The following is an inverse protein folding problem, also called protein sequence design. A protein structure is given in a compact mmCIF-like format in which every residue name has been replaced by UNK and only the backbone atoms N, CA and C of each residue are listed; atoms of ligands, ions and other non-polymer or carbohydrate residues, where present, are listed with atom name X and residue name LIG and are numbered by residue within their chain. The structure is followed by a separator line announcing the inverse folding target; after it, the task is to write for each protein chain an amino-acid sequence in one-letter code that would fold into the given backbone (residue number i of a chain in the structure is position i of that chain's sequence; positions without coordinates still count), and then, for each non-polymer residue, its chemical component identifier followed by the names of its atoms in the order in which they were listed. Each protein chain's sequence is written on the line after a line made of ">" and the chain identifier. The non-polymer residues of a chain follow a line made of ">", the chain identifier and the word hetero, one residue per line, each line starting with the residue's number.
data_IF_214311035930
#
_entry.id   IF_214311035930
#
_cell.length_a   1.000
_cell.length_b   1.000
_cell.length_c   1.000
_cell.angle_alpha   90.00
_cell.angle_beta   90.00
_cell.angle_gamma   90.00
#
_symmetry.space_group_name_H-M   'P 1'
#
loop_
_entity.id
_entity.type
_entity.pdbx_description
1 polymer ?
#
# COMPACT_ATOMS: atom_id res chain seq x y z
N UNK A 1 0.09 24.61 -18.49
CA UNK A 1 0.11 23.99 -17.26
C UNK A 1 0.23 22.52 -17.06
N UNK A 2 1.06 21.98 -16.51
CA UNK A 2 1.28 20.69 -15.84
C UNK A 2 1.09 20.29 -14.55
N UNK A 3 0.29 19.19 -14.87
CA UNK A 3 -0.24 18.53 -13.36
C UNK A 3 -0.09 16.93 -13.15
N UNK A 4 0.15 16.32 -12.50
CA UNK A 4 0.34 14.43 -11.95
C UNK A 4 -0.03 14.27 -11.22
N UNK A 5 -1.26 13.51 -11.08
CA UNK A 5 -1.51 12.90 -12.38
C UNK A 5 -2.43 14.14 -13.44
N UNK A 6 -2.08 13.75 -14.70
CA UNK A 6 -2.95 14.40 -15.28
C UNK A 6 -4.70 14.31 -15.23
N UNK A 7 -5.40 15.77 -15.16
CA UNK A 7 -6.90 15.22 -14.92
C UNK A 7 -7.52 15.23 -16.18
N UNK A 8 -8.74 14.54 -15.95
CA UNK A 8 -9.46 13.89 -17.20
C UNK A 8 -10.04 15.22 -18.36
N UNK A 9 -10.13 16.26 -17.55
CA UNK A 9 -10.22 17.76 -18.24
C UNK A 9 -9.82 18.79 -17.69
N UNK A 10 -9.35 19.82 -18.50
CA UNK A 10 -8.60 21.08 -18.05
C UNK A 10 -8.75 22.14 -19.14
N UNK A 11 -9.53 23.14 -18.61
CA UNK A 11 -9.92 24.55 -19.49
C UNK A 11 -8.83 25.52 -18.70
N UNK A 12 -7.86 26.18 -19.53
CA UNK A 12 -7.40 26.89 -19.26
C UNK A 12 -8.02 28.36 -19.28
N UNK A 13 -8.52 29.52 -18.37
CA UNK A 13 -8.83 30.57 -18.58
C UNK A 13 -7.84 31.92 -18.50
N UNK A 14 -8.27 33.22 -19.02
CA UNK A 14 -7.32 34.13 -18.60
C UNK A 14 -7.39 34.97 -17.16
N UNK A 15 -6.64 35.38 -16.64
CA UNK A 15 -6.43 35.70 -15.34
C UNK A 15 -5.85 34.48 -14.13
N UNK A 16 -5.75 35.32 -13.29
CA UNK A 16 -5.17 35.08 -11.93
C UNK A 16 -6.13 34.80 -10.76
N UNK A 17 -5.96 33.67 -9.75
CA UNK A 17 -6.40 34.28 -8.76
C UNK A 17 -5.09 34.28 -7.66
N UNK A 18 -5.36 35.72 -6.96
CA UNK A 18 -4.25 35.78 -5.80
C UNK A 18 -4.66 35.62 -4.43
N UNK A 19 -3.61 34.49 -3.60
CA UNK A 19 -3.95 33.90 -2.58
C UNK A 19 -3.23 35.33 -1.86
N UNK A 20 -3.96 35.44 -0.70
CA UNK A 20 -3.22 36.73 0.23
C UNK A 20 -3.90 35.59 1.87
N UNK A 21 -3.18 36.71 2.51
CA UNK A 21 -3.41 36.72 4.51
C UNK A 21 -5.25 36.69 4.52
N UNK A 22 -5.59 37.31 3.66
CA UNK A 22 -7.18 37.86 3.79
C UNK A 22 -7.94 36.77 3.06
N UNK A 23 -7.79 35.66 2.42
CA UNK A 23 -8.13 34.72 2.36
C UNK A 23 -8.88 33.80 3.21
N UNK A 24 -10.00 33.43 3.10
CA UNK A 24 -10.89 32.53 3.57
C UNK A 24 -11.80 31.10 3.17
N UNK A 25 -11.12 30.09 3.77
CA UNK A 25 -12.28 28.89 2.99
C UNK A 25 -13.44 28.89 4.25
N UNK A 26 -14.59 27.96 2.91
CA UNK A 26 -15.64 28.18 3.06
C UNK A 26 -15.75 26.68 3.19
N UNK A 27 -16.80 26.16 4.30
CA UNK A 27 -16.79 25.04 4.23
C UNK A 27 -18.05 24.54 5.23
N UNK A 28 -19.15 24.31 4.71
CA UNK A 28 -20.55 24.40 5.01
C UNK A 28 -20.97 22.78 5.82
N UNK A 29 -19.70 21.80 5.25
CA UNK A 29 -20.04 20.46 6.45
C UNK A 29 -18.89 20.03 7.12
N UNK A 30 -19.24 19.15 8.10
CA UNK A 30 -17.97 18.80 9.11
C UNK A 30 -16.89 18.16 8.08
N UNK A 31 -17.19 17.38 6.99
CA UNK A 31 -16.56 16.74 6.19
C UNK A 31 -15.54 17.84 5.43
N UNK A 32 -16.23 18.97 4.81
CA UNK A 32 -15.50 19.47 3.88
C UNK A 32 -14.49 20.54 5.10
N UNK A 33 -15.00 21.17 6.12
CA UNK A 33 -14.24 21.73 7.38
C UNK A 33 -12.98 21.07 7.59
N UNK A 34 -13.30 19.39 8.14
CA UNK A 34 -11.77 18.73 8.24
C UNK A 34 -10.99 18.98 7.11
N UNK A 35 -11.05 18.75 5.49
CA UNK A 35 -10.55 18.96 4.44
C UNK A 35 -9.70 20.76 4.76
N UNK A 36 -10.42 21.59 4.60
CA UNK A 36 -10.30 23.13 4.54
C UNK A 36 -9.33 23.06 6.17
N UNK A 37 -9.83 22.83 6.87
CA UNK A 37 -8.49 22.81 8.20
C UNK A 37 -7.01 22.00 7.76
N UNK A 38 -7.30 21.06 7.07
CA UNK A 38 -6.05 20.04 6.65
C UNK A 38 -5.22 20.86 5.63
N UNK A 39 -6.00 21.70 4.42
CA UNK A 39 -5.25 22.84 4.04
C UNK A 39 -4.96 24.11 4.52
N UNK A 40 -5.40 25.29 5.39
CA UNK A 40 -5.68 26.02 5.78
C UNK A 40 -4.13 25.69 6.86
N UNK A 41 -3.50 24.67 7.53
CA UNK A 41 -2.61 24.31 8.26
C UNK A 41 -1.04 24.20 7.28
N UNK A 42 -1.56 23.44 6.20
CA UNK A 42 -0.28 22.88 5.33
C UNK A 42 -0.67 24.92 4.58
N UNK A 43 -1.18 24.65 3.88
CA UNK A 43 -0.97 26.83 3.50
C UNK A 43 0.14 27.36 4.55
N UNK A 44 0.11 27.38 5.63
CA UNK A 44 0.26 28.25 6.92
C UNK A 44 1.78 28.21 6.78
N UNK A 45 2.41 27.07 6.59
CA UNK A 45 4.53 26.70 6.07
C UNK A 45 4.55 27.26 5.88
N UNK A 46 4.25 27.31 4.31
CA UNK A 46 5.11 28.22 3.57
C UNK A 46 4.58 29.41 3.37
N UNK A 47 3.26 29.67 3.40
CA UNK A 47 3.11 31.44 3.04
C UNK A 47 2.86 32.27 4.31
N UNK A 48 2.74 31.54 5.65
CA UNK A 48 2.97 32.10 6.74
C UNK A 48 1.57 32.69 7.35
N UNK A 49 0.34 32.37 5.92
CA UNK A 49 -0.76 33.20 6.25
C UNK A 49 -1.68 32.25 7.07
N UNK A 50 -2.02 32.78 8.34
CA UNK A 50 -3.81 32.39 9.04
C UNK A 50 -4.83 32.40 8.28
N UNK A 51 -5.30 31.12 7.27
CA UNK A 51 -6.55 31.35 6.46
C UNK A 51 -7.81 30.70 7.39
N UNK A 52 -8.38 31.22 7.65
CA UNK A 52 -9.96 31.11 8.50
C UNK A 52 -10.57 30.06 7.71
N UNK A 53 -11.21 29.44 8.87
CA UNK A 53 -12.10 28.34 7.97
C UNK A 53 -14.32 29.09 8.22
N UNK A 54 -14.87 29.33 7.58
CA UNK A 54 -15.90 29.86 8.23
C UNK A 54 -17.17 29.21 7.25
N UNK A 55 -18.57 28.55 7.90
CA UNK A 55 -19.18 27.61 7.45
C UNK A 55 -20.02 27.95 6.39
N UNK A 56 -20.24 29.67 6.12
CA UNK A 56 -21.03 30.95 5.65
C UNK A 56 -20.36 31.73 4.23
N UNK A 57 -18.86 31.85 4.87
CA UNK A 57 -18.46 33.19 3.19
C UNK A 57 -17.15 32.48 3.64
N UNK A 58 -16.40 32.35 2.29
CA UNK A 58 -15.13 32.70 1.95
C UNK A 58 -15.00 32.38 0.50
N UNK A 59 -13.70 33.00 -0.28
CA UNK A 59 -13.40 32.64 -1.30
C UNK A 59 -12.98 31.90 -2.11
N UNK A 60 -12.49 30.57 -0.70
CA UNK A 60 -12.27 29.01 -1.07
C UNK A 60 -13.06 28.09 -0.69
N UNK A 61 -14.21 28.03 -1.66
CA UNK A 61 -15.23 26.86 -1.47
C UNK A 61 -15.18 25.26 -1.56
N UNK A 62 -15.22 24.76 -0.50
CA UNK A 62 -15.52 23.68 -0.82
C UNK A 62 -16.52 23.14 -0.44
N UNK A 63 -17.25 22.54 -1.28
CA UNK A 63 -18.64 21.86 -1.64
C UNK A 63 -18.71 20.58 -1.85
N UNK A 64 -19.15 19.99 -0.58
CA UNK A 64 -19.90 18.44 -0.71
C UNK A 64 -21.04 18.32 -1.12
N UNK A 65 -21.30 17.51 -2.58
CA UNK A 65 -22.22 17.37 -2.98
C UNK A 65 -22.55 15.76 -3.02
N UNK A 66 -23.34 14.68 -1.78
CA UNK A 66 -23.65 13.84 -2.01
C UNK A 66 -24.09 12.90 -2.95
N UNK A 67 -24.79 14.18 -4.07
CA UNK A 67 -26.19 13.67 -4.69
C UNK A 67 -25.18 14.13 -6.39
N UNK A 68 -24.01 14.51 -5.83
CA UNK A 68 -23.16 15.14 -7.68
C UNK A 68 -23.07 13.54 -8.12
N UNK A 69 -23.19 13.35 -9.33
CA UNK A 69 -23.41 12.28 -10.82
C UNK A 69 -21.56 12.23 -10.81
N UNK A 70 -20.86 11.69 -9.80
CA UNK A 70 -19.33 11.43 -9.80
C UNK A 70 -18.82 10.36 -8.90
N UNK A 71 -17.61 9.78 -9.27
CA UNK A 71 -16.83 9.02 -8.71
C UNK A 71 -16.67 9.53 -7.15
N UNK A 72 -16.68 8.74 -6.43
CA UNK A 72 -16.58 9.13 -4.98
C UNK A 72 -15.34 10.04 -4.40
N UNK A 73 -14.59 9.88 -4.85
CA UNK A 73 -12.89 10.22 -5.21
C UNK A 73 -12.43 12.01 -6.47
N UNK A 74 -13.58 12.24 -7.27
CA UNK A 74 -14.00 12.90 -8.18
C UNK A 74 -14.32 14.42 -7.78
N UNK A 75 -13.48 15.19 -8.26
CA UNK A 75 -13.91 16.77 -8.19
C UNK A 75 -14.18 17.58 -9.15
N UNK A 76 -15.05 18.75 -9.01
CA UNK A 76 -14.87 19.92 -10.45
C UNK A 76 -14.12 20.99 -9.46
N UNK A 77 -12.86 21.72 -10.52
CA UNK A 77 -12.24 22.74 -9.61
C UNK A 77 -12.71 23.85 -10.53
N UNK A 78 -13.06 25.23 -10.11
CA UNK A 78 -13.43 26.92 -10.76
C UNK A 78 -12.58 27.43 -9.96
N UNK A 79 -11.37 28.14 -10.55
CA UNK A 79 -10.35 29.10 -10.33
C UNK A 79 -10.95 30.02 -11.52
N UNK A 80 -11.25 31.58 -10.68
CA UNK A 80 -11.70 32.69 -10.58
C UNK A 80 -10.46 33.77 -10.37
N UNK A 81 -10.61 34.75 -10.62
CA UNK A 81 -9.87 36.19 -10.14
C UNK A 81 -10.52 36.19 -8.80
N UNK A 82 -11.88 35.73 -8.58
CA UNK A 82 -12.42 36.42 -7.18
C UNK A 82 -12.52 35.05 -6.24
N UNK A 83 -12.15 34.31 -6.84
CA UNK A 83 -12.00 32.71 -5.86
C UNK A 83 -11.86 31.32 -6.34
N UNK A 84 -11.46 30.66 -5.22
CA UNK A 84 -11.60 28.88 -5.98
C UNK A 84 -13.00 28.35 -5.40
N UNK A 85 -13.22 27.61 -6.13
CA UNK A 85 -14.50 26.72 -6.30
C UNK A 85 -14.38 24.92 -6.23
N UNK A 86 -14.07 24.29 -5.25
CA UNK A 86 -14.44 22.87 -5.12
C UNK A 86 -15.49 22.45 -5.38
N UNK A 87 -16.42 21.35 -6.31
CA UNK A 87 -17.61 20.91 -5.58
C UNK A 87 -16.87 19.02 -5.66
N UNK A 88 -17.22 18.46 -5.19
CA UNK A 88 -17.02 16.89 -4.85
C UNK A 88 -17.83 16.23 -3.89
N UNK A 89 -18.02 14.90 -4.62
CA UNK A 89 -18.90 13.83 -3.61
C UNK A 89 -18.79 13.76 -2.55
N UNK A 90 -17.86 13.43 -2.26
CA UNK A 90 -17.12 13.17 -0.87
C UNK A 90 -15.82 14.05 -0.37
N UNK A 91 -15.38 13.93 0.88
CA UNK A 91 -14.05 14.68 1.47
C UNK A 91 -13.02 14.35 0.63
N UNK A 92 -12.45 13.06 0.36
CA UNK A 92 -12.06 12.52 -0.72
C UNK A 92 -11.28 13.39 -2.28
N UNK A 93 -12.77 13.39 -2.67
CA UNK A 93 -12.60 14.44 -4.08
C UNK A 93 -12.44 15.57 -3.59
N UNK A 94 -12.82 16.21 -2.49
CA UNK A 94 -12.69 17.41 -2.30
C UNK A 94 -10.76 17.80 -1.88
N UNK A 95 -10.60 16.53 -1.44
CA UNK A 95 -8.81 17.05 -0.52
C UNK A 95 -8.09 16.57 -2.44
N UNK A 96 -8.55 15.87 -2.96
CA UNK A 96 -7.76 15.76 -4.64
C UNK A 96 -7.57 17.02 -5.03
N UNK A 97 -8.94 17.43 -5.04
CA UNK A 97 -9.02 19.21 -5.92
C UNK A 97 -8.15 20.03 -5.02
N UNK A 98 -7.88 20.08 -3.65
CA UNK A 98 -7.08 20.87 -2.97
C UNK A 98 -5.55 20.37 -3.22
N UNK A 99 -5.23 19.31 -3.71
CA UNK A 99 -4.21 18.54 -3.78
C UNK A 99 -3.68 19.40 -5.67
N UNK A 100 -4.46 19.32 -6.15
CA UNK A 100 -4.68 19.97 -7.68
C UNK A 100 -4.21 21.54 -7.37
N UNK A 101 -4.99 22.12 -6.28
CA UNK A 101 -4.54 24.06 -6.10
C UNK A 101 -2.99 24.02 -5.82
N UNK A 102 -2.44 22.80 -4.61
CA UNK A 102 -1.28 23.29 -4.35
C UNK A 102 -0.19 22.90 -5.93
N UNK A 103 -0.42 22.38 -6.72
CA UNK A 103 0.27 22.00 -7.72
C UNK A 103 0.08 23.25 -9.13
N UNK A 104 -1.41 24.03 -8.56
CA UNK A 104 -1.52 25.29 -9.63
C UNK A 104 -0.61 26.34 -9.19
N UNK A 105 -0.41 26.22 -7.75
CA UNK A 105 0.42 27.45 -6.85
C UNK A 105 2.18 27.05 -7.12
N UNK A 106 2.80 28.73 -6.92
CA UNK A 106 4.15 28.35 -7.63
C UNK A 106 5.34 27.26 -6.29
N UNK A 107 5.71 26.46 -6.47
CA UNK A 107 6.46 25.23 -6.07
C UNK A 107 6.89 25.53 -4.77
N UNK A 108 7.26 26.47 -4.88
CA UNK A 108 7.32 27.43 -2.99
C UNK A 108 6.66 26.68 -2.47
N UNK A 109 5.44 26.55 -2.24
CA UNK A 109 4.12 26.13 -1.54
C UNK A 109 4.76 24.91 -1.00
N UNK A 110 5.64 23.94 -1.41
CA UNK A 110 6.02 23.02 -0.68
C UNK A 110 7.13 23.05 0.36
N UNK A 111 7.95 24.50 0.22
CA UNK A 111 8.90 24.72 1.30
C UNK A 111 7.99 24.22 2.88
N UNK A 112 9.03 24.08 3.61
CA UNK A 112 9.03 23.71 5.36
C UNK A 112 8.99 24.56 6.11
N UNK A 113 9.40 26.08 5.14
CA UNK A 113 9.50 27.48 6.40
C UNK A 113 8.72 28.84 5.41
N UNK A 114 8.44 29.62 5.96
CA UNK A 114 7.28 30.76 5.03
C UNK A 114 8.69 31.42 4.27
N UNK A 115 7.94 31.42 2.73
CA UNK A 115 8.58 31.80 2.03
C UNK A 115 7.72 33.53 0.93
N UNK A 116 8.93 34.11 0.84
CA UNK A 116 8.15 35.57 0.16
C UNK A 116 8.39 34.95 -1.52
N UNK A 117 6.83 34.99 -1.96
CA UNK A 117 6.55 34.86 -3.40
C UNK A 117 5.02 35.28 -3.53
N UNK A 118 4.76 35.48 -4.71
CA UNK A 118 4.21 35.62 -5.06
C UNK A 118 2.78 34.39 -5.45
N UNK A 119 1.84 34.35 -4.90
CA UNK A 119 1.14 33.07 -4.31
C UNK A 119 -0.01 33.83 -4.88
N UNK A 120 0.57 33.17 -6.41
CA UNK A 120 -1.16 33.59 -7.37
C UNK A 120 -1.13 31.85 -8.32
N UNK A 121 -2.52 31.82 -8.55
CA UNK A 121 -2.60 30.35 -9.86
C UNK A 121 -3.26 31.18 -10.68
N UNK A 122 -3.23 30.20 -11.80
CA UNK A 122 -4.04 30.34 -13.27
C UNK A 122 -5.40 30.03 -12.78
N UNK A 123 -6.39 30.99 -13.38
CA UNK A 123 -7.89 30.40 -13.98
C UNK A 123 -7.84 29.32 -14.49
N UNK A 124 -8.89 28.79 -14.39
CA UNK A 124 -8.52 26.71 -14.70
C UNK A 124 -10.30 26.28 -14.56
N UNK A 125 -10.69 25.84 -15.59
CA UNK A 125 -11.80 24.78 -15.10
C UNK A 125 -11.24 23.08 -15.21
N UNK A 126 -11.18 22.41 -14.24
CA UNK A 126 -11.35 21.28 -13.92
C UNK A 126 -12.09 20.21 -13.69
N UNK A 127 -12.35 19.29 -14.33
CA UNK A 127 -12.91 17.75 -13.88
C UNK A 127 -12.23 16.81 -13.52
N UNK A 128 -11.86 16.48 -13.09
CA UNK A 128 -11.11 15.05 -12.95
C UNK A 128 -12.09 14.05 -11.92
N UNK A 129 -11.31 12.67 -12.26
CA UNK A 129 -11.64 10.96 -11.23
C UNK A 129 -11.04 10.43 -11.56
N UNK A 130 -10.20 9.54 -10.52
CA UNK A 130 -9.66 8.49 -10.59
C UNK A 130 -10.16 7.49 -11.91
N UNK A 131 -9.65 6.54 -12.80
CA UNK A 131 -10.23 5.47 -13.10
C UNK A 131 -10.13 4.59 -12.31
N UNK A 132 -9.14 4.11 -11.53
CA UNK A 132 -9.38 2.88 -10.59
C UNK A 132 -9.83 3.16 -9.20
N UNK A 133 -10.55 2.42 -8.44
CA UNK A 133 -10.68 3.01 -6.57
C UNK A 133 -9.46 2.33 -5.95
N UNK A 134 -8.68 1.43 -6.36
CA UNK A 134 -7.19 0.97 -6.04
C UNK A 134 -6.19 1.65 -6.51
N UNK A 135 -5.26 2.66 -5.92
CA UNK A 135 -4.19 3.23 -6.63
C UNK A 135 -3.27 2.62 -5.36
N UNK A 136 -2.31 1.98 -5.36
CA UNK A 136 -1.23 1.51 -4.55
C UNK A 136 0.23 1.80 -4.84
N UNK A 137 0.75 1.84 -3.54
CA UNK A 137 2.40 2.10 -3.09
C UNK A 137 2.33 0.66 -2.21
N UNK A 138 3.35 0.16 -2.58
CA UNK A 138 4.09 -0.61 -0.88
C UNK A 138 5.24 -0.20 -0.94
N UNK A 139 5.41 -0.30 0.45
CA UNK A 139 6.81 -0.07 1.06
C UNK A 139 7.38 -1.36 2.01
N UNK A 140 8.80 -1.93 1.80
CA UNK A 140 9.04 -3.06 2.73
C UNK A 140 9.82 -2.24 4.04
N UNK A 141 9.62 -1.98 5.05
CA UNK A 141 10.66 -1.93 6.05
C UNK A 141 11.17 -3.00 6.37
N UNK A 142 11.29 -4.33 6.00
CA UNK A 142 11.09 -5.45 6.34
C UNK A 142 12.90 -5.91 6.04
N UNK A 143 13.42 -5.47 4.93
CA UNK A 143 14.48 -5.57 4.23
C UNK A 143 15.44 -3.96 4.81
N UNK A 144 14.48 -3.32 4.82
CA UNK A 144 15.34 -2.00 5.42
C UNK A 144 14.51 -0.89 6.20
N UNK A 145 14.47 -0.99 7.66
CA UNK A 145 13.83 -0.55 8.64
C UNK A 145 13.50 1.35 7.76
N UNK A 146 12.09 1.26 8.03
CA UNK A 146 11.85 2.63 8.02
C UNK A 146 11.07 3.18 9.11
N UNK A 147 11.68 4.35 9.75
CA UNK A 147 11.16 4.96 10.75
C UNK A 147 9.88 5.54 10.45
N UNK A 148 9.19 5.42 11.51
CA UNK A 148 7.72 6.55 11.33
C UNK A 148 7.53 7.79 10.70
N UNK A 149 8.55 8.37 10.50
CA UNK A 149 8.85 9.98 10.23
C UNK A 149 9.00 9.81 8.42
N UNK A 150 9.73 8.48 8.28
CA UNK A 150 10.31 8.22 6.90
C UNK A 150 8.54 7.70 6.37
N UNK A 151 8.42 6.84 7.28
CA UNK A 151 6.68 6.30 6.46
C UNK A 151 5.60 7.34 5.94
N UNK A 152 5.71 8.37 7.21
CA UNK A 152 4.81 9.65 6.71
C UNK A 152 4.98 10.42 6.15
N UNK A 153 6.19 10.47 5.36
CA UNK A 153 7.17 11.38 4.27
C UNK A 153 6.88 10.24 2.77
N UNK A 154 6.37 9.14 3.08
CA UNK A 154 5.77 8.05 1.43
C UNK A 154 4.66 8.79 1.77
N UNK A 155 3.08 8.65 2.90
CA UNK A 155 1.98 8.75 2.73
C UNK A 155 2.31 10.53 2.34
N UNK A 156 2.53 11.22 2.78
CA UNK A 156 2.89 13.04 1.97
C UNK A 156 2.74 12.66 0.71
N UNK A 157 3.56 12.08 0.07
CA UNK A 157 4.00 12.01 -1.48
C UNK A 157 2.90 11.24 -2.18
N UNK A 158 2.07 10.05 -1.47
CA UNK A 158 1.39 9.55 -1.95
C UNK A 158 -0.17 10.20 -2.46
N UNK A 159 -0.16 10.98 -0.99
CA UNK A 159 -1.13 11.93 -0.87
C UNK A 159 -0.91 13.02 -2.42
N UNK A 160 -0.18 13.84 -2.05
CA UNK A 160 0.47 14.49 -3.31
C UNK A 160 0.34 13.80 -4.78
N UNK A 161 0.20 12.99 -4.64
CA UNK A 161 0.01 11.82 -6.49
C UNK A 161 -1.40 11.31 -6.19
N UNK A 162 -2.68 11.75 -5.27
CA UNK A 162 -3.28 10.95 -5.23
C UNK A 162 -3.50 9.56 -5.53
N UNK A 163 -2.82 9.01 -4.78
CA UNK A 163 -2.37 7.49 -4.11
C UNK A 163 -3.15 7.74 -3.34
N UNK A 164 -4.28 6.35 -3.01
CA UNK A 164 -5.06 6.46 -2.04
C UNK A 164 -4.67 4.80 -1.15
N UNK A 165 -4.09 3.97 -1.49
CA UNK A 165 -3.68 2.54 -0.99
C UNK A 165 -2.42 2.54 -0.50
N UNK A 166 -2.11 2.10 0.83
CA UNK A 166 -0.54 1.89 1.02
C UNK A 166 -0.34 0.75 1.48
N UNK A 167 0.33 -0.35 1.08
CA UNK A 167 0.49 -1.33 1.43
C UNK A 167 1.82 -1.36 2.35
N UNK A 168 1.81 -1.82 3.52
CA UNK A 168 2.34 -1.75 4.32
C UNK A 168 3.12 -3.06 4.70
N UNK A 169 4.23 -4.20 4.49
CA UNK A 169 4.86 -5.04 4.17
C UNK A 169 5.95 -5.13 5.61
N UNK A 170 5.16 -5.99 6.71
CA UNK A 170 5.26 -5.49 7.82
C UNK A 170 5.89 -7.16 8.35
N UNK A 171 6.04 -8.08 7.52
CA UNK A 171 6.69 -9.08 8.16
C UNK A 171 7.80 -9.93 6.97
N UNK A 172 8.65 -10.17 7.26
CA UNK A 172 9.41 -11.08 6.60
C UNK A 172 10.94 -11.67 6.86
N UNK A 173 11.61 -12.82 6.21
CA UNK A 173 12.24 -13.78 6.57
C UNK A 173 13.39 -12.72 7.35
N UNK A 174 13.63 -11.53 6.98
CA UNK A 174 15.22 -10.69 7.63
C UNK A 174 14.72 -9.46 8.50
N UNK A 175 13.21 -9.51 8.80
CA UNK A 175 12.57 -8.85 9.76
C UNK A 175 10.58 -8.85 10.37
N UNK A 176 10.85 -8.56 11.19
CA UNK A 176 9.18 -8.64 11.87
C UNK A 176 9.28 -7.23 12.41
N UNK A 177 8.05 -6.87 11.99
CA UNK A 177 8.25 -4.83 12.06
C UNK A 177 7.25 -4.84 13.07
N UNK A 178 6.13 -5.80 13.32
CA UNK A 178 5.28 -5.13 14.30
C UNK A 178 5.24 -6.04 15.86
N UNK A 179 4.90 -4.97 16.55
CA UNK A 179 4.75 -5.36 18.35
C UNK A 179 3.20 -6.22 18.03
N UNK A 180 3.50 -7.36 18.55
CA UNK A 180 2.04 -8.07 19.10
C UNK A 180 2.55 -8.62 20.83
N UNK A 181 2.08 -7.96 21.08
CA UNK A 181 1.90 -8.29 22.93
C UNK A 181 1.94 -9.44 23.61
N UNK A 182 1.21 -10.36 22.67
CA UNK A 182 1.01 -11.51 23.44
C UNK A 182 2.43 -12.44 23.04
N UNK A 183 3.27 -12.21 21.46
CA UNK A 183 4.61 -12.66 21.27
C UNK A 183 5.69 -11.62 21.45
N UNK A 184 6.37 -11.46 22.55
CA UNK A 184 7.04 -10.42 22.38
C UNK A 184 8.28 -10.63 21.84
N UNK A 185 8.84 -11.90 21.37
CA UNK A 185 10.02 -12.15 21.08
C UNK A 185 10.41 -11.87 19.53
N UNK A 186 9.19 -11.72 18.86
CA UNK A 186 8.70 -11.82 17.61
C UNK A 186 9.57 -10.04 17.42
N UNK A 187 9.51 -9.32 18.31
CA UNK A 187 10.48 -7.81 18.02
C UNK A 187 11.37 -7.77 19.13
N UNK A 188 11.69 -8.62 19.96
CA UNK A 188 13.27 -8.80 20.53
C UNK A 188 13.61 -9.68 19.76
N UNK A 189 13.95 -10.71 19.38
CA UNK A 189 14.79 -11.53 18.25
C UNK A 189 14.20 -11.55 16.88
N UNK A 190 13.32 -11.34 16.25
CA UNK A 190 12.42 -11.33 14.98
C UNK A 190 12.83 -9.92 14.22
N UNK A 191 12.75 -8.87 14.86
CA UNK A 191 13.00 -7.39 14.49
C UNK A 191 14.46 -7.25 14.35
N UNK A 192 15.80 -7.79 14.55
CA UNK A 192 17.06 -7.68 14.87
C UNK A 192 17.66 -8.58 14.10
N UNK A 193 18.71 -7.99 13.17
CA UNK A 193 19.47 -9.13 12.64
C UNK A 193 20.75 -9.09 12.43
N UNK A 194 21.73 -9.56 12.72
CA UNK A 194 23.24 -8.93 12.97
C UNK A 194 24.02 -9.64 11.32
N UNK A 195 24.13 -8.01 10.50
CA UNK A 195 24.81 -8.77 9.00
C UNK A 195 26.71 -9.22 9.49
N UNK A 196 27.36 -9.53 8.27
CA UNK A 196 28.41 -10.75 7.97
C UNK A 196 29.61 -10.15 8.42
N UNK A 197 29.28 -8.60 8.82
CA UNK A 197 30.24 -7.22 9.15
C UNK A 197 30.36 -7.12 11.01
N UNK A 198 29.01 -7.88 11.25
CA UNK A 198 28.64 -7.79 12.64
C UNK A 198 27.86 -6.14 12.69
N UNK A 199 27.81 -5.28 11.64
CA UNK A 199 26.65 -4.53 11.98
C UNK A 199 25.20 -4.99 12.41
N UNK A 200 24.64 -4.48 13.05
CA UNK A 200 23.33 -4.54 13.59
C UNK A 200 22.43 -3.82 13.14
N UNK A 201 21.65 -4.32 12.38
CA UNK A 201 19.98 -3.75 11.84
C UNK A 201 18.49 -4.16 12.40
N UNK A 202 18.01 -2.94 12.87
CA UNK A 202 16.64 -3.91 13.42
C UNK A 202 15.89 -2.44 13.67
N UNK A 203 14.72 -2.88 13.70
CA UNK A 203 13.68 -1.72 14.42
C UNK A 203 12.30 -1.97 14.34
N UNK A 204 11.07 -2.04 14.70
CA UNK A 204 9.71 -2.52 14.59
C UNK A 204 9.08 -1.21 15.14
N UNK A 205 7.67 -1.52 14.80
CA UNK A 205 6.71 -0.63 15.33
C UNK A 205 5.76 -0.85 16.55
N UNK A 206 5.94 -0.08 17.43
CA UNK A 206 4.90 -0.32 18.75
C UNK A 206 3.36 -0.23 17.89
N UNK A 207 2.18 -0.82 18.90
CA UNK A 207 1.13 -0.41 18.02
C UNK A 207 0.52 0.77 18.34
N UNK A 208 1.04 1.33 18.75
CA UNK A 208 1.00 2.93 19.37
C UNK A 208 1.35 3.57 17.45
N UNK A 209 2.37 3.60 17.57
CA UNK A 209 2.83 3.78 16.37
C UNK A 209 2.37 3.30 15.04
N UNK A 210 1.74 2.34 14.71
CA UNK A 210 1.11 2.06 13.79
C UNK A 210 0.12 2.44 13.73
N UNK A 211 -0.67 2.82 14.86
CA UNK A 211 -2.23 3.60 14.72
C UNK A 211 -2.16 4.91 15.09
N UNK A 212 -0.84 5.39 14.70
CA UNK A 212 -0.72 7.22 14.45
C UNK A 212 -0.11 6.63 13.36
N UNK A 213 0.31 5.65 12.52
CA UNK A 213 0.78 5.86 10.88
C UNK A 213 -0.97 5.81 10.32
N UNK A 214 -1.60 4.59 10.40
CA UNK A 214 -2.99 4.90 10.26
C UNK A 214 -3.81 5.90 10.41
N UNK A 215 -3.92 6.54 11.55
CA UNK A 215 -4.34 7.71 11.85
C UNK A 215 -4.22 9.15 10.80
N UNK A 216 -2.71 9.21 10.51
CA UNK A 216 -2.24 9.65 9.55
C UNK A 216 -2.63 9.71 7.69
N UNK A 217 -2.73 8.40 7.72
CA UNK A 217 -2.92 8.05 6.48
C UNK A 217 -4.16 8.62 5.85
N UNK A 218 -5.09 8.06 7.28
CA UNK A 218 -6.64 8.39 7.03
C UNK A 218 -7.08 10.12 7.07
N UNK A 219 -6.62 10.76 7.29
CA UNK A 219 -6.23 12.38 7.32
C UNK A 219 -5.96 12.49 5.55
N UNK A 220 -5.62 11.70 5.08
CA UNK A 220 -5.22 11.84 3.78
C UNK A 220 -5.99 10.95 2.38
N UNK A 221 -6.82 10.29 2.98
CA UNK A 221 -7.95 9.69 2.39
C UNK A 221 -6.74 8.34 2.15
N UNK A 222 -5.96 7.94 2.85
CA UNK A 222 -5.21 7.03 2.28
C UNK A 222 -5.59 6.17 3.32
N UNK A 223 -5.90 4.39 2.99
CA UNK A 223 -6.23 3.19 3.57
C UNK A 223 -4.48 2.92 3.66
N UNK A 224 -4.62 1.93 4.99
CA UNK A 224 -3.02 1.55 4.62
C UNK A 224 -3.77 -0.35 5.20
N UNK A 225 -3.30 -1.21 4.35
CA UNK A 225 -3.06 -2.45 4.15
C UNK A 225 -2.25 -3.10 4.62
N UNK A 226 -1.93 -4.08 5.87
CA UNK A 226 -1.08 -4.52 6.47
C UNK A 226 -0.50 -5.96 5.74
N UNK A 227 0.34 -6.37 5.67
CA UNK A 227 0.90 -7.56 4.83
C UNK A 227 1.45 -8.06 5.94
N UNK A 228 0.91 -9.42 6.46
CA UNK A 228 1.47 -10.72 7.19
C UNK A 228 1.63 -11.61 6.53
N UNK A 229 2.51 -12.02 6.02
CA UNK A 229 3.63 -13.40 5.26
C UNK A 229 3.36 -14.27 5.77
N UNK A 230 2.37 -15.34 4.73
CA UNK A 230 2.26 -16.92 5.48
C UNK A 230 1.76 -17.67 3.98
N UNK A 231 2.61 -18.85 4.00
CA UNK A 231 3.23 -19.64 5.29
C UNK A 231 5.08 -19.40 4.58
N UNK A 232 5.53 -18.12 3.83
CA UNK A 232 6.51 -18.44 3.50
C UNK A 232 7.39 -17.33 4.39
N UNK A 233 8.25 -16.59 4.01
CA UNK A 233 9.23 -15.39 4.07
C UNK A 233 8.59 -15.01 5.48
N UNK A 234 8.75 -16.07 6.56
CA UNK A 234 8.23 -16.16 8.28
C UNK A 234 9.67 -16.52 8.93
N UNK A 235 10.83 -16.67 8.33
CA UNK A 235 12.04 -17.00 9.24
C UNK A 235 12.45 -15.96 10.48
N UNK A 236 12.06 -15.00 10.09
CA UNK A 236 12.08 -13.68 11.36
C UNK A 236 11.39 -14.21 12.73
N UNK A 237 10.11 -14.43 12.35
CA UNK A 237 9.01 -14.97 13.52
C UNK A 237 9.50 -16.79 13.76
N UNK A 238 10.13 -17.54 13.04
CA UNK A 238 10.63 -18.86 13.62
C UNK A 238 11.72 -18.83 14.48
N UNK A 239 12.56 -17.92 13.81
CA UNK A 239 13.53 -17.55 14.81
C UNK A 239 13.71 -16.56 16.33
N UNK A 240 12.11 -16.18 16.36
CA UNK A 240 11.76 -15.99 17.84
C UNK A 240 10.99 -17.37 18.44
N UNK A 241 10.14 -17.66 17.47
CA UNK A 241 9.48 -19.12 18.02
C UNK A 241 9.54 -20.29 16.93
N UNK A 242 10.89 -21.23 16.98
CA UNK A 242 11.11 -21.89 16.44
C UNK A 242 10.26 -23.13 16.42
N UNK A 243 9.64 -23.75 17.13
CA UNK A 243 8.16 -24.45 16.98
C UNK A 243 7.08 -24.02 15.81
N UNK A 244 7.27 -23.49 15.18
CA UNK A 244 6.34 -22.68 14.27
C UNK A 244 6.77 -23.28 12.72
N UNK A 245 8.24 -24.10 12.60
CA UNK A 245 8.45 -24.50 11.91
C UNK A 245 8.55 -26.06 11.93
N UNK A 246 8.83 -26.71 10.86
CA UNK A 246 8.79 -28.36 10.54
C UNK A 246 10.08 -28.63 11.43
N UNK A 247 11.50 -28.46 12.05
CA UNK A 247 12.19 -28.94 12.47
C UNK A 247 12.42 -28.83 13.85
N UNK A 248 11.67 -27.39 14.05
CA UNK A 248 12.17 -26.60 15.55
C UNK A 248 13.31 -26.58 15.35
N UNK A 249 14.36 -26.07 14.85
CA UNK A 249 15.67 -25.72 15.08
C UNK A 249 16.00 -24.73 15.59
N UNK A 250 17.02 -23.78 16.37
CA UNK A 250 17.36 -22.29 16.40
C UNK A 250 17.86 -22.09 15.35
N UNK A 251 17.03 -20.28 15.19
CA UNK A 251 17.66 -20.14 13.27
C UNK A 251 17.71 -19.00 14.17
N UNK A 252 18.18 -17.70 12.68
CA UNK A 252 18.31 -16.28 12.90
C UNK A 252 17.66 -15.70 11.98
N UNK A 253 17.26 -14.41 12.31
CA UNK A 253 16.39 -14.02 10.93
C UNK A 253 17.73 -13.83 9.38
N UNK A 254 17.41 -13.58 8.49
CA UNK A 254 17.97 -14.03 6.85
C UNK A 254 19.10 -12.68 7.05
N UNK A 255 19.94 -13.07 6.93
CA UNK A 255 20.52 -12.33 6.06
C UNK A 255 21.34 -11.52 5.17
N UNK A 256 20.39 -12.16 4.00
CA UNK A 256 21.14 -12.44 2.79
C UNK A 256 19.27 -12.22 1.55
N UNK A 257 19.07 -11.89 0.53
CA UNK A 257 18.27 -12.12 -0.24
C UNK A 257 18.33 -13.17 -0.73
N UNK A 258 16.76 -13.09 -0.95
CA UNK A 258 16.33 -14.41 -1.91
C UNK A 258 14.70 -14.97 -0.77
N UNK A 259 14.96 -16.14 -1.09
CA UNK A 259 13.89 -17.18 -0.79
C UNK A 259 14.66 -18.38 0.13
N UNK A 260 13.81 -18.22 1.42
CA UNK A 260 13.99 -19.54 2.35
C UNK A 260 13.68 -20.68 2.63
N UNK A 261 14.18 -21.55 2.60
CA UNK A 261 13.44 -22.78 2.65
C UNK A 261 13.06 -23.37 3.91
N UNK A 262 13.06 -22.80 4.92
CA UNK A 262 12.25 -23.08 6.25
C UNK A 262 10.68 -22.48 6.23
N UNK A 263 10.14 -22.64 6.11
CA UNK A 263 9.13 -22.01 6.30
C UNK A 263 7.91 -22.43 6.94
N UNK A 264 6.65 -21.75 7.79
CA UNK A 264 5.74 -21.99 8.86
C UNK A 264 5.09 -23.97 8.55
N UNK A 265 5.07 -24.06 9.55
CA UNK A 265 4.29 -25.54 9.29
C UNK A 265 3.30 -25.98 10.06
N UNK A 266 2.13 -26.03 8.76
CA UNK A 266 0.99 -26.00 9.37
C UNK A 266 0.68 -27.70 9.95
N UNK A 267 1.94 -28.63 9.60
CA UNK A 267 1.06 -30.14 9.69
C UNK A 267 1.31 -30.00 11.83
N UNK A 268 1.94 -29.29 12.49
CA UNK A 268 1.99 -29.10 14.21
C UNK A 268 0.81 -28.22 14.23
N UNK A 269 0.29 -27.69 13.67
CA UNK A 269 -1.13 -26.87 14.16
C UNK A 269 -0.92 -25.48 15.10
N UNK A 270 0.07 -25.62 15.76
CA UNK A 270 0.62 -24.33 16.38
C UNK A 270 0.86 -23.12 15.90
N UNK A 271 1.12 -23.19 14.50
CA UNK A 271 0.99 -22.04 13.32
C UNK A 271 -0.09 -21.41 13.08
N UNK A 272 -1.32 -22.29 13.23
CA UNK A 272 -2.73 -21.61 13.38
C UNK A 272 -3.00 -21.01 14.37
N UNK A 273 -2.73 -21.83 15.91
CA UNK A 273 -2.83 -20.15 17.06
C UNK A 273 -2.38 -19.16 17.33
N UNK A 274 -0.62 -19.48 16.50
CA UNK A 274 -0.25 -17.84 16.57
C UNK A 274 -1.20 -16.91 15.24
N UNK A 275 -1.07 -17.67 14.00
CA UNK A 275 -1.84 -16.69 12.64
C UNK A 275 -2.94 -16.00 13.58
N UNK A 276 -3.89 -17.00 14.30
CA UNK A 276 -5.20 -16.45 14.81
C UNK A 276 -4.84 -15.27 15.64
N UNK A 277 -4.06 -15.44 17.00
CA UNK A 277 -3.22 -14.37 17.78
C UNK A 277 -2.78 -13.08 17.18
N UNK A 278 -2.02 -13.31 16.49
CA UNK A 278 -1.67 -12.02 15.65
C UNK A 278 -3.00 -11.22 14.75
N UNK A 279 -3.77 -12.11 13.74
CA UNK A 279 -4.35 -11.66 13.89
C UNK A 279 -5.13 -10.16 14.28
N UNK A 280 -5.79 -11.03 15.64
CA UNK A 280 -6.91 -10.64 16.77
C UNK A 280 -5.90 -9.27 17.35
N UNK A 281 -4.71 -9.07 17.32
CA UNK A 281 -4.06 -7.74 17.37
C UNK A 281 -4.13 -7.31 16.57
N UNK A 282 -3.52 -7.97 15.01
CA UNK A 282 -3.48 -6.66 13.81
C UNK A 282 -5.07 -5.79 13.80
N UNK A 283 -6.33 -6.46 14.01
CA UNK A 283 -7.78 -6.05 13.63
C UNK A 283 -7.88 -4.75 14.71
N UNK A 284 -7.42 -4.71 16.03
CA UNK A 284 -7.56 -3.49 16.67
C UNK A 284 -6.50 -2.32 16.04
N UNK A 285 -5.61 -2.61 15.22
CA UNK A 285 -4.74 -1.35 15.09
C UNK A 285 -5.36 -1.57 13.32
N UNK A 286 -5.72 -2.27 12.31
CA UNK A 286 -6.03 -1.50 10.98
C UNK A 286 -7.13 -1.82 10.87
N UNK A 287 -8.11 -0.96 10.82
CA UNK A 287 -9.57 -0.92 9.73
C UNK A 287 -9.56 -0.92 8.91
N UNK A 288 -8.59 -1.58 7.99
CA UNK A 288 -8.87 -1.53 6.49
C UNK A 288 -9.84 -2.67 6.10
N UNK A 289 -10.75 -3.07 5.38
CA UNK A 289 -11.28 -3.92 5.15
C UNK A 289 -10.21 -5.18 4.69
N UNK A 290 -9.68 -4.88 3.75
CA UNK A 290 -8.13 -5.74 3.06
C UNK A 290 -6.80 -5.98 4.24
N UNK A 291 -6.76 -7.19 4.19
CA UNK A 291 -5.14 -7.80 4.83
C UNK A 291 -4.75 -8.35 3.46
N UNK A 292 -3.38 -8.34 3.46
CA UNK A 292 -2.41 -8.82 2.60
C UNK A 292 -1.64 -10.09 3.39
N UNK A 293 -2.02 -11.38 2.78
CA UNK A 293 -1.28 -12.52 3.51
C UNK A 293 -0.05 -13.24 2.72
N UNK A 294 0.34 -12.49 1.73
CA UNK A 294 1.33 -12.83 1.06
C UNK A 294 1.27 -14.00 0.41
N UNK A 295 1.91 -14.79 0.38
CA UNK A 295 1.51 -16.39 -0.08
C UNK A 295 2.76 -16.85 -1.10
N UNK A 296 3.16 -16.23 -1.49
CA UNK A 296 4.41 -15.89 -2.76
C UNK A 296 5.62 -17.32 -2.06
N UNK A 297 6.46 -17.77 -2.80
CA UNK A 297 7.92 -18.17 -2.53
C UNK A 297 7.72 -19.18 -1.71
N UNK A 298 6.35 -19.83 -1.52
CA UNK A 298 6.74 -20.60 -0.61
C UNK A 298 7.05 -22.17 -0.87
N UNK A 299 8.52 -22.38 -0.92
CA UNK A 299 8.59 -23.67 -0.92
C UNK A 299 8.33 -25.09 -0.25
N UNK A 300 7.99 -25.84 -1.03
CA UNK A 300 7.61 -27.22 -0.35
C UNK A 300 8.56 -28.32 0.25
N UNK A 301 9.86 -28.16 0.21
CA UNK A 301 10.39 -29.30 0.38
C UNK A 301 10.87 -29.67 1.99
N UNK A 302 10.71 -28.46 2.95
CA UNK A 302 10.17 -28.70 4.57
C UNK A 302 9.35 -29.29 4.87
N UNK A 303 7.66 -29.55 3.85
CA UNK A 303 6.56 -29.92 4.51
C UNK A 303 6.45 -31.68 3.34
N UNK A 304 7.41 -31.70 2.65
CA UNK A 304 7.43 -33.30 2.22
C UNK A 304 8.34 -33.74 3.12
N UNK A 305 8.85 -33.57 3.46
CA UNK A 305 9.69 -34.49 4.88
C UNK A 305 9.63 -34.14 5.83
N UNK A 306 8.46 -33.30 6.50
CA UNK A 306 8.01 -33.32 7.93
C UNK A 306 6.79 -34.50 7.90
N UNK A 307 6.64 -35.32 9.11
CA UNK A 307 5.92 -36.48 8.94
C UNK A 307 4.38 -35.79 9.73
N UNK A 308 4.16 -34.37 10.34
CA UNK A 308 2.91 -33.85 11.02
C UNK A 308 2.53 -33.28 9.55
N UNK A 309 2.71 -32.72 8.58
CA UNK A 309 2.58 -32.07 7.72
C UNK A 309 2.29 -33.66 6.59
N UNK A 310 2.92 -34.41 6.01
CA UNK A 310 2.43 -35.43 5.47
C UNK A 310 1.21 -36.19 6.05
N UNK A 311 0.99 -36.42 7.27
CA UNK A 311 -0.36 -36.68 8.26
C UNK A 311 -1.28 -35.83 8.12
N UNK A 312 -1.27 -34.86 7.43
CA UNK A 312 -2.39 -33.57 7.95
C UNK A 312 -2.84 -33.79 6.28
N UNK A 313 -2.03 -33.36 5.02
CA UNK A 313 -2.32 -34.06 4.26
C UNK A 313 -3.13 -34.94 3.72
N UNK A 314 -2.79 -36.27 4.39
CA UNK A 314 -3.23 -37.27 4.66
C UNK A 314 -4.62 -37.25 4.89
N UNK A 315 -4.49 -36.79 6.40
CA UNK A 315 -5.96 -36.22 7.13
C UNK A 315 -7.10 -35.48 6.20
N UNK A 316 -6.71 -34.60 5.11
CA UNK A 316 -7.25 -33.72 4.56
C UNK A 316 -7.13 -34.57 3.15
N UNK A 317 -7.34 -35.91 3.07
CA UNK A 317 -7.50 -36.31 1.53
C UNK A 317 -6.88 -35.43 0.41
N UNK A 318 -5.84 -34.34 0.64
CA UNK A 318 -5.70 -33.98 -0.20
C UNK A 318 -4.33 -34.83 -1.62
N UNK A 319 -4.76 -34.70 -2.55
CA UNK A 319 -4.12 -35.74 -3.29
C UNK A 319 -3.45 -34.60 -4.78
N UNK A 320 -3.05 -35.01 -5.73
CA UNK A 320 -2.37 -34.34 -6.54
C UNK A 320 -2.99 -33.77 -7.71
N UNK A 321 -3.62 -32.68 -7.89
CA UNK A 321 -5.02 -32.77 -9.14
C UNK A 321 -4.43 -31.52 -9.87
N UNK A 322 -4.58 -31.33 -10.88
CA UNK A 322 -4.81 -30.15 -11.82
C UNK A 322 -3.71 -30.00 -12.31
N UNK A 323 -2.26 -30.68 -12.00
CA UNK A 323 -1.10 -30.31 -12.44
C UNK A 323 -0.28 -29.82 -10.90
N UNK A 324 -0.85 -29.39 -9.38
CA UNK A 324 -0.87 -29.34 -8.31
C UNK A 324 -0.28 -30.51 -7.26
N UNK A 325 0.89 -30.21 -6.62
CA UNK A 325 1.15 -31.40 -5.49
C UNK A 325 0.68 -31.46 -4.78
N UNK A 326 0.05 -32.35 -3.73
CA UNK A 326 -0.46 -32.33 -2.64
C UNK A 326 0.31 -31.33 -1.44
N UNK A 327 1.56 -30.96 -1.55
CA UNK A 327 1.69 -29.77 -0.72
C UNK A 327 1.71 -28.56 -1.09
N UNK A 328 1.71 -28.25 -2.63
CA UNK A 328 0.88 -27.30 -2.90
C UNK A 328 -0.82 -26.83 -2.51
N UNK A 329 -1.52 -27.86 -2.65
CA UNK A 329 -2.76 -27.85 -1.82
C UNK A 329 -2.80 -27.54 -1.02
N UNK A 330 -1.67 -27.76 0.37
CA UNK A 330 -1.65 -27.70 1.79
C UNK A 330 -1.44 -26.67 1.80
N UNK A 331 -0.65 -25.44 0.90
CA UNK A 331 -0.93 -23.95 1.30
C UNK A 331 -1.96 -23.24 0.71
N UNK A 332 -3.09 -24.11 -0.49
CA UNK A 332 -4.24 -23.68 -0.81
C UNK A 332 -5.22 -23.89 0.87
N UNK A 333 -4.88 -24.90 1.62
CA UNK A 333 -5.74 -25.06 2.22
C UNK A 333 -5.10 -23.75 3.61
N UNK A 334 -3.90 -23.78 3.88
CA UNK A 334 -3.54 -22.66 4.98
C UNK A 334 -4.07 -21.69 4.42
N UNK A 335 -3.81 -20.81 3.39
CA UNK A 335 -4.65 -19.59 2.75
C UNK A 335 -5.94 -19.56 3.26
N UNK A 336 -6.81 -20.69 2.54
CA UNK A 336 -8.37 -21.09 3.09
C UNK A 336 -8.64 -20.91 4.74
N UNK A 337 -7.59 -20.73 5.47
CA UNK A 337 -7.38 -21.01 6.77
C UNK A 337 -7.24 -19.53 7.43
N UNK A 338 -6.44 -18.18 6.72
CA UNK A 338 -6.32 -17.38 6.77
C UNK A 338 -7.62 -16.28 6.42
N UNK A 339 -8.10 -16.30 4.99
CA UNK A 339 -9.32 -16.57 5.04
C UNK A 339 -11.03 -16.21 5.90
N UNK A 340 -10.46 -17.36 6.86
CA UNK A 340 -11.61 -18.13 7.67
C UNK A 340 -11.28 -17.05 8.80
N UNK A 341 -10.24 -16.71 9.60
CA UNK A 341 -9.69 -16.04 10.66
C UNK A 341 -9.85 -14.52 9.92
N UNK A 342 -9.56 -13.95 9.25
CA UNK A 342 -10.12 -12.58 8.77
C UNK A 342 -11.77 -12.59 8.58
N UNK A 343 -11.93 -13.44 8.29
CA UNK A 343 -13.79 -13.01 7.71
C UNK A 343 -14.29 -13.06 9.27
N UNK A 344 -13.86 -13.63 10.41
CA UNK A 344 -14.50 -13.33 11.62
C UNK A 344 -14.77 -12.50 11.94
N UNK A 345 -13.48 -10.85 10.95
CA UNK A 345 -13.51 -9.75 11.75
C UNK A 345 -14.41 -9.20 10.73
N UNK A 346 -14.33 -9.29 9.29
CA UNK A 346 -15.22 -9.04 8.40
C UNK A 346 -14.15 -8.27 7.52
N UNK A 347 -12.94 -9.09 7.71
CA UNK A 347 -12.14 -8.69 6.86
C UNK A 347 -11.60 -9.44 5.40
N UNK A 348 -11.22 -8.77 4.29
CA UNK A 348 -11.06 -10.10 3.01
C UNK A 348 -9.50 -10.26 2.78
N UNK A 349 -8.79 -11.07 2.53
CA UNK A 349 -7.91 -11.21 1.91
C UNK A 349 -7.53 -10.84 0.94
N UNK A 350 -5.99 -10.08 1.04
CA UNK A 350 -5.37 -10.02 -0.61
C UNK A 350 -4.11 -11.41 -0.27
N UNK A 351 -3.75 -11.79 -1.73
CA UNK A 351 -2.48 -12.66 -1.67
C UNK A 351 -1.76 -12.32 -2.53
N UNK A 352 -0.80 -12.72 -3.14
CA UNK A 352 0.29 -12.64 -4.27
C UNK A 352 -0.39 -13.32 -4.96
N UNK A 353 0.06 -14.21 -6.26
CA UNK A 353 -0.33 -14.82 -7.79
C UNK A 353 -0.43 -16.07 -7.18
N UNK A 354 0.89 -16.53 -6.31
CA UNK A 354 0.88 -17.78 -5.68
C UNK A 354 -0.21 -18.74 -5.24
N UNK A 355 -1.04 -17.43 -4.71
CA UNK A 355 -2.31 -18.48 -4.17
C UNK A 355 -3.18 -19.07 -5.05
N UNK A 356 -3.04 -18.63 -6.34
CA UNK A 356 -3.65 -19.88 -7.46
C UNK A 356 -3.33 -20.80 -7.08
N UNK A 357 -2.66 -21.43 -6.68
CA UNK A 357 -1.63 -23.15 -6.95
C UNK A 357 -2.37 -23.55 -5.87
N UNK A 358 -2.99 -24.62 -6.38
CA UNK A 358 -3.68 -25.23 -5.58
C UNK A 358 -4.78 -25.43 -5.50
N UNK A 359 -5.11 -24.12 -5.98
CA UNK A 359 -6.68 -24.00 -5.26
C UNK A 359 -6.86 -22.75 -5.27
N UNK A 360 -8.12 -21.63 -5.51
CA UNK A 360 -8.19 -20.31 -4.96
C UNK A 360 -9.10 -20.44 -4.20
N UNK A 361 -8.67 -19.25 -2.85
CA UNK A 361 -9.77 -19.22 -1.90
C UNK A 361 -11.01 -18.46 -2.19
N UNK A 362 -12.37 -18.65 -1.91
CA UNK A 362 -13.42 -18.20 -2.74
C UNK A 362 -13.41 -17.14 -2.17
N UNK A 363 -13.18 -16.17 -1.65
CA UNK A 363 -13.41 -14.53 -1.88
C UNK A 363 -11.67 -13.62 -1.83
N UNK A 364 -10.93 -14.66 -2.07
CA UNK A 364 -9.63 -14.10 -2.25
C UNK A 364 -9.53 -13.14 -2.95
N UNK A 365 -8.60 -11.87 -3.29
CA UNK A 365 -8.06 -11.03 -4.05
C UNK A 365 -6.62 -11.06 -4.51
N UNK A 366 -6.73 -11.28 -5.48
CA UNK A 366 -5.31 -11.42 -6.29
C UNK A 366 -4.09 -10.46 -6.64
N UNK A 367 -3.49 -10.62 -5.75
CA UNK A 367 -2.25 -9.76 -6.46
C UNK A 367 -0.98 -9.99 -7.24
N UNK A 368 -0.78 -10.24 -8.36
CA UNK A 368 -0.50 -10.39 -10.07
C UNK A 368 0.90 -9.69 -10.10
N UNK A 369 1.88 -10.13 -9.56
CA UNK A 369 2.89 -10.13 -9.20
C UNK A 369 4.24 -10.27 -10.43
N UNK A 370 4.33 -11.79 -10.67
CA UNK A 370 5.07 -11.94 -11.78
C UNK A 370 4.78 -12.08 -13.30
N UNK A 371 3.50 -11.95 -13.73
CA UNK A 371 3.16 -10.75 -14.92
C UNK A 371 1.79 -10.61 -14.99
N UNK A 372 1.09 -10.33 -16.03
CA UNK A 372 -0.72 -10.56 -15.98
C UNK A 372 -1.11 -11.76 -16.15
N UNK A 373 -0.56 -12.88 -16.35
CA UNK A 373 -1.53 -14.02 -16.30
C UNK A 373 -2.14 -14.34 -15.43
N UNK A 374 -1.30 -14.17 -13.99
CA UNK A 374 -2.24 -14.61 -12.52
C UNK A 374 -3.41 -13.92 -12.22
N UNK A 375 -3.27 -12.47 -12.52
CA UNK A 375 -4.45 -11.32 -12.45
C UNK A 375 -5.79 -11.95 -13.73
N UNK A 376 -5.09 -12.75 -15.21
CA UNK A 376 -6.29 -12.93 -15.82
C UNK A 376 -6.91 -14.20 -15.61
N UNK A 377 -6.32 -14.89 -15.07
CA UNK A 377 -6.66 -16.38 -14.77
C UNK A 377 -7.77 -15.72 -13.25
N UNK A 378 -7.37 -15.60 -12.29
CA UNK A 378 -7.74 -15.02 -11.09
C UNK A 378 -9.34 -14.15 -11.78
N UNK A 379 -9.67 -12.95 -13.15
CA UNK A 379 -10.48 -12.51 -12.97
C UNK A 379 -11.51 -13.49 -14.49
N UNK A 380 -10.57 -14.10 -14.73
CA UNK A 380 -11.50 -15.40 -15.18
C UNK A 380 -12.53 -16.06 -14.27
N UNK A 381 -11.77 -16.34 -13.55
CA UNK A 381 -12.62 -17.31 -11.77
C UNK A 381 -13.40 -16.10 -11.14
N UNK A 382 -13.64 -15.13 -11.94
CA UNK A 382 -14.72 -14.04 -11.23
C UNK A 382 -14.19 -13.64 -9.64
N UNK A 383 -12.60 -13.51 -9.33
CA UNK A 383 -11.69 -13.13 -8.46
C UNK A 383 -11.28 -11.42 -9.19
N UNK A 384 -11.30 -10.96 -7.75
CA UNK A 384 -11.27 -9.39 -7.95
C UNK A 384 -9.50 -9.84 -7.87
N UNK A 385 -9.17 -8.06 -8.85
CA UNK A 385 -6.93 -8.82 -9.33
C UNK A 385 -6.65 -6.99 -9.18
N UNK A 386 -6.00 -6.94 -8.06
CA UNK A 386 -4.84 -5.96 -8.28
C UNK A 386 -3.67 -6.29 -8.92
N UNK A 387 -3.30 -5.42 -10.03
CA UNK A 387 -1.94 -5.37 -10.78
C UNK A 387 -0.79 -4.53 -10.24
N UNK A 388 0.10 -5.49 -10.38
CA UNK A 388 1.37 -5.47 -9.64
C UNK A 388 2.79 -5.86 -10.56
N UNK A 389 2.46 -5.93 -11.88
CA UNK A 389 4.06 -6.97 -12.68
C UNK A 389 5.42 -6.01 -12.63
N UNK A 390 5.89 -6.62 -12.31
CA UNK A 390 7.39 -5.95 -12.14
C UNK A 390 7.77 -5.91 -13.57
N UNK A 391 7.39 -7.07 -14.43
CA UNK A 391 8.18 -6.83 -15.61
C UNK A 391 7.45 -5.76 -16.87
N UNK A 392 6.32 -5.11 -16.47
CA UNK A 392 5.83 -3.94 -16.80
C UNK A 392 5.81 -2.90 -16.02
N UNK A 393 6.50 -2.96 -15.05
CA UNK A 393 7.51 -1.60 -14.83
C UNK A 393 6.30 -1.04 -13.61
N UNK A 394 6.08 -2.01 -12.48
CA UNK A 394 5.41 -1.86 -11.31
C UNK A 394 6.59 -2.21 -10.06
N UNK A 395 7.71 -2.80 -10.54
CA UNK A 395 8.91 -2.58 -9.35
C UNK A 395 9.67 -1.33 -9.59
N UNK A 396 9.32 -0.48 -8.63
CA UNK A 396 10.36 0.76 -9.31
C UNK A 396 11.71 0.95 -8.02
N UNK A 397 12.03 0.10 -7.77
CA UNK A 397 12.85 0.13 -6.92
C UNK A 397 13.95 -0.75 -8.04
N UNK A 398 14.07 -1.43 -9.16
CA UNK A 398 14.86 -1.66 -10.48
C UNK A 398 15.47 -0.25 -10.69
N UNK A 399 16.60 -0.45 -11.43
CA UNK A 399 17.38 0.30 -12.20
C UNK A 399 16.47 1.11 -13.35
N UNK A 400 16.83 2.41 -13.41
CA UNK A 400 15.56 3.50 -14.11
C UNK A 400 16.33 3.48 -15.59
N UNK A 401 18.48 3.96 -15.47
CA UNK A 401 18.82 4.34 -16.05
C UNK A 401 20.42 3.75 -16.24
N UNK A 402 21.78 4.00 -16.37
CA UNK A 402 22.64 3.51 -16.39
C UNK A 402 23.01 2.86 -15.56
N UNK A 403 22.91 1.50 -15.03
CA UNK A 403 23.61 0.89 -13.74
C UNK A 403 24.88 0.90 -13.60
N UNK A 404 25.84 1.83 -13.83
CA UNK A 404 26.71 2.38 -13.65
C UNK A 404 27.12 3.20 -13.00
N UNK A 405 26.14 4.22 -13.17
CA UNK A 405 26.22 5.77 -11.93
C UNK A 405 24.98 5.91 -11.42
N UNK A 406 24.04 4.91 -11.18
CA UNK A 406 22.26 4.35 -9.66
C UNK A 406 23.27 3.43 -9.10
N UNK A 407 22.28 4.10 -7.87
CA UNK A 407 22.73 3.43 -6.85
C UNK A 407 22.64 1.15 -6.94
N UNK A 408 22.71 1.20 -6.19
CA UNK A 408 23.17 -0.65 -6.17
C UNK A 408 21.34 -1.07 -6.39
N UNK A 409 20.40 -1.65 -7.24
CA UNK A 409 19.30 -2.09 -6.97
C UNK A 409 19.46 -3.65 -7.50
N UNK A 410 18.25 -4.60 -7.10
CA UNK A 410 18.31 -6.07 -7.14
C UNK A 410 18.55 -6.18 -8.50
N UNK A 411 18.08 -5.36 -9.04
CA UNK A 411 18.13 -5.61 -11.27
C UNK A 411 17.33 -5.21 -11.50
N UNK A 412 17.00 -5.85 -12.77
CA UNK A 412 15.49 -5.12 -13.81
C UNK A 412 16.03 -3.62 -14.41
N UNK A 413 15.13 -3.39 -15.19
CA UNK A 413 15.20 -2.52 -15.81
C UNK A 413 14.04 -1.41 -16.27
N UNK A 414 13.57 -0.53 -15.02
CA UNK A 414 12.32 -0.16 -15.06
C UNK A 414 12.39 1.42 -14.94
N UNK A 415 11.98 2.31 -16.67
CA UNK A 415 12.10 3.55 -16.74
C UNK A 415 10.84 4.38 -16.46
N UNK A 416 11.08 5.83 -16.44
CA UNK A 416 9.45 6.08 -15.51
C UNK A 416 8.62 5.97 -16.94
N UNK A 417 9.25 5.86 -18.25
CA UNK A 417 7.71 5.74 -19.32
C UNK A 417 7.59 4.36 -19.38
N UNK A 418 8.51 3.61 -19.18
CA UNK A 418 7.63 2.03 -18.57
C UNK A 418 6.61 1.99 -17.78
N UNK A 419 6.98 2.45 -16.49
CA UNK A 419 5.60 2.27 -15.77
C UNK A 419 4.59 2.95 -15.98
N UNK A 420 4.64 4.40 -16.76
CA UNK A 420 3.75 5.56 -17.15
C UNK A 420 3.04 4.84 -17.96
N UNK A 421 3.90 4.03 -19.31
CA UNK A 421 2.84 3.43 -20.37
C UNK A 421 2.01 2.41 -19.90
N UNK A 422 2.50 1.56 -18.74
CA UNK A 422 1.75 0.40 -18.44
C UNK A 422 0.14 1.14 -18.09
N UNK A 423 -0.76 0.13 -19.08
CA UNK A 423 -2.05 -0.17 -18.60
C UNK A 423 -2.55 -1.45 -18.12
N UNK A 424 -2.84 -1.33 -16.34
CA UNK A 424 -3.34 -2.49 -15.87
C UNK A 424 -4.62 -3.34 -16.06
N UNK A 425 -5.02 -3.29 -17.14
CA UNK A 425 -6.33 -3.70 -17.76
C UNK A 425 -6.06 -4.09 -19.01
N UNK A 426 -5.62 -5.59 -18.68
CA UNK A 426 -5.34 -6.38 -20.29
C UNK A 426 -6.57 -6.77 -21.77
N UNK A 427 -6.30 -6.50 -22.95
CA UNK A 427 -7.43 -6.51 -23.80
C UNK A 427 -8.66 -7.44 -23.64
N UNK A 428 -7.63 -8.78 -23.64
CA UNK A 428 -8.73 -10.17 -22.96
C UNK A 428 -9.75 -10.10 -22.44
N UNK A 429 -9.14 -9.63 -21.12
CA UNK A 429 -10.09 -9.08 -20.07
C UNK A 429 -11.53 -8.12 -20.65
N UNK A 430 -11.00 -7.31 -21.52
CA UNK A 430 -11.95 -6.17 -22.16
C UNK A 430 -13.09 -7.19 -22.94
N UNK A 431 -12.01 -7.96 -24.06
CA UNK A 431 -12.80 -8.65 -25.03
C UNK A 431 -14.21 -9.74 -24.10
N UNK A 432 -13.34 -10.24 -23.20
CA UNK A 432 -14.45 -11.42 -21.75
C UNK A 432 -15.25 -10.18 -21.14
N UNK A 433 -15.29 -9.41 -21.02
CA UNK A 433 -16.93 -8.52 -20.04
C UNK A 433 -16.13 -9.16 -18.67
N UNK A 434 -14.74 -8.99 -18.19
CA UNK A 434 -14.12 -9.85 -16.82
C UNK A 434 -13.53 -7.92 -16.30
N UNK A 435 -13.05 -6.93 -17.11
CA UNK A 435 -12.24 -5.59 -16.99
C UNK A 435 -12.92 -5.24 -15.72
N UNK A 436 -13.65 -5.64 -14.92
CA UNK A 436 -14.61 -4.64 -14.13
C UNK A 436 -13.99 -5.63 -12.67
N UNK A 437 -13.12 -6.85 -12.96
CA UNK A 437 -12.30 -7.50 -11.77
C UNK A 437 -11.26 -7.10 -11.62
N UNK A 438 -10.49 -6.13 -12.29
CA UNK A 438 -9.48 -5.03 -11.80
C UNK A 438 -9.63 -3.60 -11.27
N UNK A 439 -9.65 -4.02 -10.25
CA UNK A 439 -9.28 -2.80 -9.09
C UNK A 439 -8.64 -1.54 -9.43
N UNK A 440 -7.44 -2.05 -9.94
CA UNK A 440 -6.48 -0.73 -10.19
C UNK A 440 -5.16 -1.34 -9.98
N UNK A 441 -3.94 -0.84 -9.41
CA UNK A 441 -2.90 -0.90 -9.67
C UNK A 441 -2.10 -0.55 -8.80
N UNK A 442 -0.96 -1.39 -8.20
CA UNK A 442 0.32 -1.00 -7.18
C UNK A 442 1.63 -0.98 -7.78
N UNK A 443 2.56 0.06 -7.47
CA UNK A 443 3.90 0.17 -7.53
C UNK A 443 4.62 -0.64 -6.40
N UNK A 444 5.32 -1.53 -6.20
CA UNK A 444 6.13 -1.53 -5.31
C UNK A 444 7.06 -1.63 -4.86
N UNK A 445 7.96 -0.83 -3.92
CA UNK A 445 9.12 -0.61 -3.74
C UNK A 445 9.77 -1.50 -2.39
N UNK A 446 10.64 -2.74 -2.87
CA UNK A 446 11.19 -3.71 -2.40
C UNK A 446 12.72 -3.01 -1.91
N UNK A 447 13.40 -3.18 -0.72
CA UNK A 447 13.96 -2.98 0.18
C UNK A 447 15.25 -3.33 0.43
N UNK A 448 15.51 -3.97 -0.78
CA UNK A 448 16.87 -5.27 -0.09
C UNK A 448 18.09 -4.31 -0.51
N UNK A 449 17.93 -3.41 -1.26
CA UNK A 449 19.24 -2.63 -1.68
C UNK A 449 18.56 -1.25 -1.46
N UNK A 450 17.48 -0.67 -0.48
CA UNK A 450 17.76 0.92 0.06
C UNK A 450 17.97 0.82 1.44
N UNK A 451 18.47 1.47 1.44
CA UNK A 451 19.24 1.75 2.64
C UNK A 451 18.62 2.49 3.12
N UNK A 452 18.96 3.07 4.80
CA UNK A 452 17.85 4.18 5.30
C UNK A 452 18.53 5.80 4.70
N UNK A 453 19.92 5.53 4.50
CA UNK A 453 19.60 7.03 4.05
C UNK A 453 19.56 6.98 2.81
N UNK A 454 19.00 6.68 1.84
CA UNK A 454 19.07 6.39 0.43
C UNK A 454 17.14 6.88 0.21
N UNK A 455 16.47 7.04 1.04
CA UNK A 455 15.01 6.84 1.30
C UNK A 455 14.62 8.05 1.37
N UNK A 456 15.94 8.92 2.20
CA UNK A 456 15.64 10.18 2.66
C UNK A 456 16.60 11.66 1.20
N UNK A 457 17.21 10.82 0.37
CA UNK A 457 17.24 11.71 -1.00
C UNK A 457 15.95 11.81 -1.54
#
# INVERSE_FOLDING_TARGET
>A
INLIPAPVSLQQQEGKFALTSSATFKASTPEAKTVAEFFANKLKTSTGFNLAVSETEGNIALNIDPALEMNAEGYKLVVTPAGIEITAKTGAGAFYGMQTVLQLLPAEIESKSVVKTDWTLPCVTIEDAPRFNYRGLMCDPCRHFMTVEEVKRQIDVMAMMKINTFHWHLTEDQGWRMEIKKYPKLTEVGAVRTEGEGTTHGGFYTQEEMKEVVAYAAERFITVIPELETPGHELAAIAAYPHLSCTGEDVTPRIIWGVEDLVMCPGKGDMFGFLEDVVKEMVEIFPSEYYHIGGDECPKESWKKCPDCQALIKKLGLKAKDGHTPEERLQSYVIGRMEEMLAKYGKKIIGWDEILEGGLSPNATVMSWRGEDGGIASALQSHDVIMTPGGNGMYIDAYQGDQKIEPVAIGGYTTLEKTYSYNPVPDTLVAMGKAHHILGVQANTWAEYMYTNDIRE
#
